data_IF_918032910211
#
_entry.id   IF_918032910211
#
_cell.length_a   1.000
_cell.length_b   1.000
_cell.length_c   1.000
_cell.angle_alpha   90.00
_cell.angle_beta   90.00
_cell.angle_gamma   90.00
#
_symmetry.space_group_name_H-M   'P 1'
#
loop_
_entity.id
_entity.type
_entity.pdbx_description
1 polymer ?
#
# COMPACT_ATOMS: atom_id res chain seq x y z
N UNK A 1 3.97 -0.57 3.98
CA UNK A 1 4.10 -0.31 5.36
C UNK A 1 5.50 0.92 5.04
N UNK A 2 4.80 2.37 5.51
CA UNK A 2 5.13 3.45 6.06
C UNK A 2 6.76 3.46 6.99
N UNK A 3 7.22 4.58 6.60
CA UNK A 3 9.11 4.57 7.03
C UNK A 3 8.68 6.19 7.65
N UNK A 4 8.07 6.48 8.92
CA UNK A 4 8.24 8.00 9.60
C UNK A 4 6.76 8.26 8.55
N UNK A 5 7.06 9.67 7.97
CA UNK A 5 6.00 10.13 7.84
C UNK A 5 5.51 10.02 5.85
N UNK A 6 4.59 9.40 5.90
CA UNK A 6 4.39 8.85 4.56
C UNK A 6 3.03 9.72 3.63
N UNK A 7 2.98 10.76 2.26
CA UNK A 7 2.41 11.51 2.17
C UNK A 7 1.19 10.96 1.01
N UNK A 8 0.31 11.16 1.03
CA UNK A 8 -1.19 11.06 -0.30
C UNK A 8 -0.60 9.81 -1.04
N UNK A 9 -0.88 8.81 0.10
CA UNK A 9 -0.80 7.05 -0.43
C UNK A 9 -1.98 6.54 -0.90
N UNK A 10 -2.07 6.21 -2.40
CA UNK A 10 -3.50 5.58 -2.61
C UNK A 10 -3.08 4.17 -3.33
N UNK A 11 -4.03 3.47 -3.05
CA UNK A 11 -3.86 1.71 -3.30
C UNK A 11 -5.09 1.06 -4.06
N UNK A 12 -4.97 0.79 -5.23
CA UNK A 12 -5.98 0.07 -5.47
C UNK A 12 -5.75 -1.51 -6.32
N UNK A 13 -6.98 -1.67 -6.67
CA UNK A 13 -6.65 -3.49 -6.90
C UNK A 13 -6.36 -4.51 -5.86
N UNK A 14 -6.51 -4.06 -4.90
CA UNK A 14 -6.56 -4.69 -3.54
C UNK A 14 -7.85 -4.66 -2.82
N UNK A 15 -8.34 -5.23 -1.70
CA UNK A 15 -9.56 -5.49 -0.98
C UNK A 15 -9.31 -4.06 0.03
N UNK A 16 -8.23 -3.87 0.91
CA UNK A 16 -8.11 -2.78 1.38
C UNK A 16 -7.54 -1.17 0.64
N UNK A 17 -8.45 -0.70 0.08
CA UNK A 17 -8.09 0.59 -0.67
C UNK A 17 -7.24 1.36 0.24
N UNK A 18 -6.63 2.49 -0.41
CA UNK A 18 -6.35 3.64 0.32
C UNK A 18 -6.66 4.76 -0.84
N UNK A 19 -7.17 5.69 -0.48
CA UNK A 19 -7.59 6.76 -1.14
C UNK A 19 -6.42 8.54 -0.32
N UNK A 20 -5.91 8.69 -1.43
CA UNK A 20 -4.92 9.83 -0.76
C UNK A 20 -4.87 10.24 0.68
N UNK A 21 -4.39 8.98 1.45
CA UNK A 21 -4.21 9.08 2.84
C UNK A 21 -3.07 9.07 3.31
N UNK A 22 -2.75 9.99 4.38
CA UNK A 22 -1.59 10.09 5.06
C UNK A 22 -1.36 8.95 5.82
N UNK A 23 -0.19 8.27 5.95
CA UNK A 23 0.85 7.29 6.72
C UNK A 23 1.59 7.80 7.64
N UNK A 24 1.63 6.76 8.95
CA UNK A 24 2.32 6.67 9.60
C UNK A 24 3.62 5.81 9.97
N UNK A 25 4.38 5.76 10.31
CA UNK A 25 5.20 4.20 10.64
C UNK A 25 3.56 3.40 11.43
N UNK A 26 4.00 2.02 10.74
CA UNK A 26 2.73 1.25 11.41
C UNK A 26 2.37 -0.05 10.14
N UNK A 27 1.69 -0.81 10.62
CA UNK A 27 1.02 -1.62 9.44
C UNK A 27 -0.10 -1.85 9.22
N UNK A 28 -0.42 -0.46 8.91
CA UNK A 28 -1.86 -0.11 8.20
C UNK A 28 -1.20 -0.71 6.37
N UNK A 29 -2.10 -0.71 5.80
CA UNK A 29 -1.50 -1.79 4.08
C UNK A 29 -0.91 -3.18 4.15
N UNK A 30 -0.77 -3.76 5.63
CA UNK A 30 0.02 -4.77 5.68
C UNK A 30 -1.19 -6.06 5.46
N UNK A 31 -0.92 -6.99 4.97
CA UNK A 31 -1.50 -8.74 4.82
C UNK A 31 -2.97 -7.99 3.69
N UNK A 32 -2.51 -7.60 2.59
CA UNK A 32 -3.42 -6.82 2.37
C UNK A 32 -3.60 -8.26 0.34
N UNK A 33 -4.86 -8.34 0.07
CA UNK A 33 -4.94 -9.30 -0.98
C UNK A 33 -5.42 -8.28 -2.21
N UNK A 34 -4.64 -8.84 -2.79
CA UNK A 34 -5.37 -8.38 -4.95
C UNK A 34 -6.64 -8.81 -4.87
N UNK A 35 -7.41 -8.10 -5.22
CA UNK A 35 -8.71 -8.69 -6.07
C UNK A 35 -8.68 -7.88 -7.37
N UNK A 36 -8.26 -7.26 -8.17
CA UNK A 36 -8.38 -7.02 -9.05
C UNK A 36 -6.70 -6.65 -10.03
N UNK A 37 -6.93 -6.69 -11.58
CA UNK A 37 -5.62 -6.25 -12.18
C UNK A 37 -5.74 -4.95 -12.91
N UNK A 38 -4.60 -4.18 -13.45
CA UNK A 38 -3.20 -3.84 -12.23
C UNK A 38 -3.71 -3.16 -11.26
N UNK A 39 -2.74 -4.20 -10.16
CA UNK A 39 -2.79 -3.22 -8.96
C UNK A 39 -1.88 -1.83 -8.92
N UNK A 40 -2.56 -1.10 -8.41
CA UNK A 40 -1.81 0.30 -8.32
C UNK A 40 -1.42 0.82 -7.63
N UNK A 41 -0.20 1.95 -6.81
CA UNK A 41 0.30 2.04 -5.84
C UNK A 41 0.86 3.61 -6.39
N UNK A 42 0.92 4.59 -5.27
CA UNK A 42 1.03 5.80 -5.68
C UNK A 42 1.70 6.56 -4.03
N UNK A 43 2.54 7.46 -3.71
CA UNK A 43 2.73 8.23 -3.03
C UNK A 43 3.38 9.63 -3.50
N UNK A 44 2.99 10.52 -2.58
CA UNK A 44 3.63 11.92 -3.05
C UNK A 44 4.83 12.88 -2.21
N UNK A 45 5.30 11.32 -0.91
CA UNK A 45 6.25 12.17 -0.03
C UNK A 45 6.91 11.07 0.54
N UNK A 46 8.08 10.61 1.17
CA UNK A 46 8.24 9.74 2.91
C UNK A 46 8.30 8.07 1.83
N UNK A 47 9.49 7.25 2.88
CA UNK A 47 9.64 6.59 2.12
C UNK A 47 8.32 5.06 2.46
N UNK A 48 7.95 4.38 1.65
CA UNK A 48 6.85 3.20 1.51
C UNK A 48 7.36 2.00 0.98
N UNK A 49 7.84 1.12 2.18
CA UNK A 49 7.92 -0.39 1.71
C UNK A 49 7.16 -1.48 0.96
N UNK A 50 7.10 -1.71 -0.18
CA UNK A 50 6.09 -2.69 -0.81
C UNK A 50 6.38 -3.60 -0.62
N UNK A 51 5.82 -4.82 -0.68
CA UNK A 51 5.90 -6.42 -0.11
C UNK A 51 4.89 -6.88 -0.91
N UNK A 52 5.41 -7.92 -1.96
CA UNK A 52 4.38 -9.03 -2.75
C UNK A 52 5.02 -10.09 -2.65
N UNK A 53 3.53 -10.84 -2.23
CA UNK A 53 3.90 -12.03 -1.95
C UNK A 53 2.97 -13.25 -2.92
N UNK A 54 4.00 -13.78 -3.65
CA UNK A 54 2.96 -14.44 -5.14
C UNK A 54 3.32 -15.49 -4.32
N UNK A 55 1.32 -16.20 -3.74
CA UNK A 55 1.71 -17.92 -3.43
C UNK A 55 1.69 -18.39 -4.62
N UNK A 56 2.25 -19.26 -4.94
CA UNK A 56 3.05 -20.29 -6.00
C UNK A 56 2.14 -21.25 -5.05
N UNK A 57 0.87 -22.01 -5.80
CA UNK A 57 0.56 -23.62 -5.57
C UNK A 57 1.55 -24.43 -6.17
#
# INVERSE_FOLDING_TARGET
MAFGDVKNVSISGVEYQLESEDLQTGTRGVGNRVNSIPVSISHDGGDLLFIWEASVL
#
